data_IF_371535191325
#
_entry.id   IF_371535191325
#
_cell.length_a   1.000
_cell.length_b   1.000
_cell.length_c   1.000
_cell.angle_alpha   90.00
_cell.angle_beta   90.00
_cell.angle_gamma   90.00
#
_symmetry.space_group_name_H-M   'P 1'
#
loop_
_entity.id
_entity.type
_entity.pdbx_description
1 polymer ?
#
# COMPACT_ATOMS: atom_id res chain seq x y z
N UNK A 1 -3.35 11.56 3.05
CA UNK A 1 -3.08 12.02 1.27
C UNK A 1 -4.52 11.38 0.59
N UNK A 2 -4.03 11.55 -0.57
CA UNK A 2 -5.22 10.67 -1.42
C UNK A 2 -4.88 9.87 -3.12
N UNK A 3 -4.82 9.13 -3.62
CA UNK A 3 -4.59 8.52 -4.96
C UNK A 3 -5.78 9.30 -5.65
N UNK A 4 -5.37 9.89 -6.73
CA UNK A 4 -6.55 10.81 -7.70
C UNK A 4 -6.70 9.86 -8.62
N UNK A 5 -5.60 9.52 -9.30
CA UNK A 5 -5.76 8.71 -10.38
C UNK A 5 -4.77 7.75 -11.03
N UNK A 6 -4.90 6.63 -11.18
CA UNK A 6 -3.66 5.77 -12.11
C UNK A 6 -3.99 4.88 -13.25
N UNK A 7 -2.49 5.53 -13.96
CA UNK A 7 -3.04 4.96 -15.47
C UNK A 7 -1.84 4.06 -15.76
N UNK A 8 -2.02 2.52 -16.49
CA UNK A 8 -1.24 1.69 -16.48
C UNK A 8 -1.15 1.31 -17.87
N UNK A 9 0.01 0.69 -18.23
CA UNK A 9 0.26 0.60 -19.84
C UNK A 9 1.19 -0.47 -19.88
N UNK A 10 0.95 -1.80 -20.45
CA UNK A 10 1.99 -2.91 -20.75
C UNK A 10 1.71 -3.79 -19.51
N UNK A 11 1.43 -3.37 -18.70
CA UNK A 11 1.00 -4.08 -16.92
C UNK A 11 -0.02 -5.58 -16.93
N UNK A 12 0.83 -6.56 -17.16
CA UNK A 12 -0.39 -7.77 -16.89
C UNK A 12 -1.38 -8.00 -17.80
N UNK A 13 -2.39 -7.35 -17.85
CA UNK A 13 -3.74 -7.78 -18.80
C UNK A 13 -3.86 -5.88 -18.54
N UNK A 14 -3.14 -5.35 -18.67
CA UNK A 14 -3.90 -3.61 -18.79
C UNK A 14 -2.35 -3.18 -19.95
N UNK A 15 -3.17 -3.52 -21.36
CA UNK A 15 -2.39 -2.37 -22.10
C UNK A 15 -2.29 -1.39 -22.19
N UNK A 16 -3.30 -0.47 -21.82
CA UNK A 16 -3.94 0.87 -21.63
C UNK A 16 -4.92 1.09 -20.84
N UNK A 17 -4.86 1.38 -19.36
CA UNK A 17 -6.20 1.61 -18.89
C UNK A 17 -5.56 2.34 -17.97
N UNK A 18 -6.45 3.74 -17.61
CA UNK A 18 -7.02 4.80 -16.66
C UNK A 18 -8.26 4.79 -15.98
N UNK A 19 -7.74 5.00 -14.56
CA UNK A 19 -8.63 5.41 -13.85
C UNK A 19 -8.38 6.59 -13.23
N UNK A 20 -9.49 7.45 -13.32
CA UNK A 20 -9.36 8.99 -12.96
C UNK A 20 -10.38 9.33 -11.85
N UNK A 21 -10.23 10.26 -11.11
CA UNK A 21 -11.06 10.68 -10.24
C UNK A 21 -11.52 9.75 -8.65
N UNK A 22 -10.88 9.10 -8.42
CA UNK A 22 -10.90 8.09 -7.60
C UNK A 22 -11.21 8.39 -5.96
N UNK A 23 -12.17 7.86 -5.37
CA UNK A 23 -12.83 8.04 -4.37
C UNK A 23 -12.19 7.84 -3.51
N UNK A 24 -12.31 8.32 -2.11
CA UNK A 24 -11.69 7.90 -1.17
C UNK A 24 -12.25 6.51 -0.33
N UNK A 25 -13.29 6.59 -0.79
CA UNK A 25 -13.85 4.77 -0.68
C UNK A 25 -14.02 4.42 -2.68
N UNK A 26 -13.43 3.26 -2.36
CA UNK A 26 -13.55 3.06 -3.82
C UNK A 26 -13.68 1.71 -3.99
N UNK A 27 -15.10 0.63 -4.65
CA UNK A 27 -15.05 -0.58 -4.68
C UNK A 27 -14.78 -1.23 -5.69
N UNK A 28 -13.96 -2.01 -6.69
CA UNK A 28 -13.89 -2.80 -7.90
C UNK A 28 -14.34 -3.96 -8.01
N UNK A 29 -16.08 -3.91 -8.81
CA UNK A 29 -16.00 -5.20 -9.35
C UNK A 29 -15.85 -5.58 -10.30
N UNK A 30 -16.40 -6.49 -10.99
CA UNK A 30 -15.82 -7.50 -12.24
C UNK A 30 -16.15 -8.69 -12.02
N UNK A 31 -15.87 -9.50 -13.21
CA UNK A 31 -15.48 -10.64 -13.53
C UNK A 31 -14.37 -11.25 -13.55
N UNK A 32 -14.26 -13.00 -13.03
CA UNK A 32 -12.98 -13.08 -13.21
C UNK A 32 -12.08 -12.82 -14.07
N UNK A 33 -10.86 -12.27 -13.78
CA UNK A 33 -9.57 -12.08 -14.94
C UNK A 33 -9.75 -11.15 -15.40
N UNK A 34 -10.95 -10.15 -14.77
CA UNK A 34 -10.96 -8.51 -15.48
C UNK A 34 -9.84 -7.68 -15.22
N UNK A 35 -8.35 -8.31 -14.29
CA UNK A 35 -7.48 -7.49 -14.01
C UNK A 35 -7.94 -6.88 -12.25
N UNK A 36 -8.87 -7.27 -12.03
CA UNK A 36 -9.06 -6.77 -10.46
C UNK A 36 -7.91 -6.70 -9.61
N UNK A 37 -7.16 -7.88 -9.19
CA UNK A 37 -6.10 -8.27 -8.24
C UNK A 37 -4.96 -7.55 -9.19
N UNK A 38 -4.76 -7.50 -10.61
CA UNK A 38 -3.91 -7.08 -11.02
C UNK A 38 -3.57 -5.53 -10.60
N UNK A 39 -4.88 -4.73 -10.71
CA UNK A 39 -4.75 -3.35 -10.35
C UNK A 39 -4.37 -2.65 -8.79
N UNK A 40 -4.08 -3.74 -7.39
CA UNK A 40 -3.44 -4.42 -6.42
C UNK A 40 -1.94 -4.64 -6.39
N UNK A 41 -2.00 -5.63 -7.05
CA UNK A 41 -0.65 -5.84 -7.50
C UNK A 41 0.09 -4.71 -7.79
N UNK A 42 -0.04 -3.58 -8.68
CA UNK A 42 0.62 -2.65 -8.80
C UNK A 42 1.07 -1.79 -7.74
N UNK A 43 -0.50 -1.82 -6.85
CA UNK A 43 0.61 -1.03 -5.47
C UNK A 43 1.60 -1.87 -4.81
N UNK A 44 1.28 -3.34 -4.53
CA UNK A 44 2.41 -4.02 -3.95
C UNK A 44 3.94 -4.01 -4.99
N UNK A 45 4.03 -3.68 -6.26
CA UNK A 45 4.97 -4.05 -7.04
C UNK A 45 5.36 -2.30 -6.83
N UNK A 46 5.16 -1.14 -6.60
CA UNK A 46 5.72 -0.19 -6.64
C UNK A 46 6.37 -0.54 -4.97
N UNK A 47 6.00 -0.32 -4.53
CA UNK A 47 6.35 -0.80 -3.14
C UNK A 47 7.69 -1.69 -3.09
N UNK A 48 7.39 -2.99 -3.41
CA UNK A 48 8.33 -4.03 -3.69
C UNK A 48 9.36 -3.21 -4.35
N UNK A 49 9.37 -2.59 -5.20
CA UNK A 49 10.49 -1.85 -6.37
C UNK A 49 11.45 -0.54 -5.15
N UNK A 50 10.51 -0.10 -4.63
CA UNK A 50 11.07 0.75 -3.38
C UNK A 50 12.28 -0.01 -2.56
N UNK A 51 11.42 -1.10 -2.29
CA UNK A 51 12.06 -1.90 -0.60
C UNK A 51 13.37 -2.53 -1.30
N UNK A 52 13.06 -3.15 -2.65
CA UNK A 52 14.18 -4.33 -3.03
C UNK A 52 14.36 -4.11 -4.42
N UNK A 53 14.54 -2.90 -5.01
CA UNK A 53 14.80 -2.77 -6.34
C UNK A 53 13.69 -3.52 -7.64
N UNK A 54 13.63 -2.80 -9.02
CA UNK A 54 13.16 -3.08 -9.94
C UNK A 54 13.20 -4.98 -9.89
N UNK A 55 14.47 -5.31 -10.46
CA UNK A 55 14.77 -6.58 -10.64
C UNK A 55 14.37 -7.32 -9.71
N UNK A 56 14.59 -7.38 -8.64
CA UNK A 56 14.20 -8.05 -7.62
C UNK A 56 12.69 -7.91 -7.34
N UNK A 57 11.66 -7.70 -7.53
CA UNK A 57 10.57 -7.05 -7.89
C UNK A 57 9.43 -7.59 -8.83
N UNK A 58 10.68 -7.75 -9.91
CA UNK A 58 10.19 -8.41 -11.12
C UNK A 58 10.10 -9.85 -10.89
N UNK A 59 11.50 -10.55 -10.29
CA UNK A 59 11.42 -11.27 -9.78
C UNK A 59 10.65 -12.05 -9.25
N UNK A 60 10.50 -11.89 -8.07
CA UNK A 60 9.11 -12.05 -7.29
C UNK A 60 7.52 -12.43 -7.88
N UNK A 61 7.31 -11.91 -8.94
CA UNK A 61 6.12 -12.25 -10.00
C UNK A 61 6.75 -13.13 -11.19
N UNK A 62 7.70 -13.45 -11.31
CA UNK A 62 7.98 -14.55 -12.23
C UNK A 62 9.21 -14.23 -13.36
N UNK A 63 9.53 -12.65 -12.76
CA UNK A 63 10.27 -11.73 -14.30
C UNK A 63 9.43 -11.08 -14.96
N UNK A 64 10.52 -10.13 -15.73
CA UNK A 64 9.70 -8.94 -16.90
C UNK A 64 8.67 -9.80 -17.76
N UNK A 65 9.01 -10.88 -18.15
CA UNK A 65 8.06 -11.20 -19.18
C UNK A 65 6.62 -12.00 -18.56
N UNK A 66 6.60 -12.47 -17.47
CA UNK A 66 5.02 -12.15 -16.71
C UNK A 66 4.34 -11.09 -16.10
N UNK A 67 5.42 -9.81 -16.80
CA UNK A 67 4.43 -8.66 -15.84
C UNK A 67 4.37 -7.94 -16.79
N UNK A 68 5.00 -7.86 -17.93
CA UNK A 68 4.69 -7.24 -19.51
C UNK A 68 3.19 -7.81 -19.73
N UNK A 69 2.33 -7.13 -20.22
CA UNK A 69 1.62 -7.50 -21.35
C UNK A 69 1.52 -8.52 -22.53
N UNK A 70 1.27 -9.12 -22.67
CA UNK A 70 1.18 -10.19 -23.78
C UNK A 70 1.26 -9.30 -25.38
N UNK A 71 1.91 -9.61 -26.02
CA UNK A 71 2.33 -9.37 -27.84
C UNK A 71 2.94 -7.92 -27.32
N UNK A 72 3.64 -7.47 -26.04
CA UNK A 72 4.64 -5.89 -25.93
C UNK A 72 5.96 -6.07 -25.65
N UNK A 73 6.52 -7.48 -25.36
CA UNK A 73 7.49 -7.47 -24.94
C UNK A 73 8.91 -6.85 -25.04
N UNK A 74 8.97 -6.25 -26.27
CA UNK A 74 10.35 -5.48 -26.72
C UNK A 74 9.54 -3.94 -26.06
N UNK A 75 8.56 -3.55 -25.67
CA UNK A 75 7.89 -2.36 -25.10
C UNK A 75 8.45 -1.47 -23.57
N UNK A 76 8.23 -0.87 -22.93
CA UNK A 76 8.29 -0.65 -21.59
C UNK A 76 6.82 -0.79 -21.17
N UNK A 77 6.78 -1.31 -19.77
CA UNK A 77 5.83 -0.88 -18.85
C UNK A 77 6.07 0.71 -18.43
N UNK A 78 4.45 0.73 -18.09
CA UNK A 78 4.66 2.81 -17.30
C UNK A 78 3.36 2.27 -16.75
N UNK A 79 3.60 2.78 -15.37
CA UNK A 79 2.71 3.49 -13.91
C UNK A 79 2.80 4.35 -13.72
N UNK A 80 1.53 5.41 -13.80
CA UNK A 80 2.03 6.68 -13.70
C UNK A 80 0.52 6.83 -12.56
N UNK A 81 0.83 7.37 -11.64
CA UNK A 81 -0.32 7.55 -10.49
C UNK A 81 -0.05 9.08 -10.33
N UNK A 82 -1.13 9.83 -9.89
CA UNK A 82 -1.86 11.28 -9.37
C UNK A 82 -1.79 11.00 -7.74
N UNK A 83 -1.01 11.80 -7.01
CA UNK A 83 -1.71 11.40 -5.40
C UNK A 83 -1.91 13.15 -4.73
N UNK A 84 -2.70 13.38 -4.15
CA UNK A 84 -3.01 14.81 -3.63
C UNK A 84 -2.04 14.11 -1.95
N UNK A 85 -1.33 15.38 -1.60
CA UNK A 85 -0.41 14.97 -0.58
C UNK A 85 0.10 16.41 0.17
N UNK A 86 0.29 17.08 1.26
CA UNK A 86 0.95 17.69 1.23
C UNK A 86 2.13 18.15 1.81
N UNK A 87 2.77 19.31 0.57
CA UNK A 87 4.06 19.44 0.42
C UNK A 87 4.05 20.61 0.88
N UNK A 88 5.68 20.92 1.78
CA UNK A 88 5.77 22.21 2.55
C UNK A 88 4.46 22.97 3.18
N UNK A 89 3.69 22.11 3.80
CA UNK A 89 2.17 22.61 4.23
C UNK A 89 1.40 23.51 2.88
N UNK A 90 0.94 23.24 1.97
CA UNK A 90 -0.19 23.45 0.90
C UNK A 90 -0.10 21.63 0.50
N UNK A 91 -1.20 21.62 0.32
CA UNK A 91 -1.85 20.60 -0.57
C UNK A 91 -1.55 20.18 -2.14
N UNK A 92 -0.85 19.68 -2.66
CA UNK A 92 -0.38 19.48 -4.18
C UNK A 92 -0.52 17.97 -4.69
N UNK A 93 -1.37 18.15 -5.89
CA UNK A 93 -1.61 17.35 -7.18
C UNK A 93 0.17 16.69 -7.48
N UNK A 94 0.43 15.97 -7.17
CA UNK A 94 1.70 15.44 -7.56
C UNK A 94 1.44 13.86 -8.58
N UNK A 95 2.39 14.14 -9.54
CA UNK A 95 2.05 13.15 -10.15
C UNK A 95 3.58 12.43 -10.64
N UNK A 96 3.28 10.96 -9.97
CA UNK A 96 4.43 10.25 -10.67
C UNK A 96 4.15 9.31 -11.68
N UNK A 97 5.56 9.03 -12.34
CA UNK A 97 5.81 8.31 -13.79
C UNK A 97 7.01 7.29 -13.29
N UNK A 98 6.51 5.89 -13.63
CA UNK A 98 7.95 4.80 -13.49
C UNK A 98 7.48 4.49 -14.52
N UNK A 99 8.75 4.06 -15.65
CA UNK A 99 8.81 3.30 -16.91
C UNK A 99 9.80 2.34 -16.61
N UNK A 100 8.99 0.76 -16.77
CA UNK A 100 10.56 -0.12 -17.12
C UNK A 100 10.54 -0.70 -18.13
N UNK A 101 12.09 -0.85 -18.75
CA UNK A 101 12.38 -1.96 -19.93
C UNK A 101 12.99 -2.79 -19.70
N UNK A 102 13.68 -3.62 -20.68
CA UNK A 102 14.65 -4.44 -20.30
C UNK A 102 15.75 -3.68 -21.94
N UNK A 103 16.92 -3.60 -20.88
CA UNK A 103 18.10 -3.26 -21.60
C UNK A 103 19.38 -4.32 -21.15
N UNK A 104 19.72 -5.23 -22.34
CA UNK A 104 20.40 -5.98 -22.43
C UNK A 104 20.01 -7.38 -21.55
N UNK A 105 18.70 -7.68 -21.34
CA UNK A 105 18.14 -8.91 -20.73
C UNK A 105 18.38 -8.57 -19.15
N UNK A 106 18.40 -7.22 -19.44
CA UNK A 106 18.22 -7.06 -17.67
C UNK A 106 17.03 -5.83 -17.51
N UNK A 107 16.52 -5.77 -16.58
CA UNK A 107 15.01 -4.74 -15.97
C UNK A 107 16.05 -3.76 -15.70
N UNK A 108 16.01 -2.71 -16.19
CA UNK A 108 16.29 -1.25 -15.62
C UNK A 108 14.85 -0.43 -15.94
N UNK A 109 15.12 0.74 -15.24
CA UNK A 109 14.34 2.11 -14.46
C UNK A 109 14.58 3.07 -16.05
N UNK A 110 13.45 3.04 -17.29
CA UNK A 110 14.08 3.59 -18.28
C UNK A 110 13.66 5.06 -18.75
N UNK A 111 12.63 5.38 -17.43
CA UNK A 111 12.54 6.77 -17.05
C UNK A 111 11.33 6.59 -15.40
N UNK A 112 12.19 7.49 -14.57
CA UNK A 112 11.25 7.80 -13.52
C UNK A 112 11.32 9.52 -13.42
N UNK A 113 9.84 9.95 -13.20
CA UNK A 113 9.78 11.62 -12.91
C UNK A 113 8.67 11.87 -11.57
N UNK A 114 9.30 12.59 -11.16
CA UNK A 114 7.98 13.29 -9.63
C UNK A 114 7.90 14.75 -10.35
N UNK A 115 6.59 15.11 -10.71
CA UNK A 115 6.35 16.72 -11.42
C UNK A 115 5.02 17.34 -10.61
N UNK A 116 4.91 18.16 -10.19
CA UNK A 116 3.21 18.92 -9.33
C UNK A 116 3.05 20.38 -9.58
N UNK A 117 2.43 20.92 -9.71
CA UNK A 117 2.18 22.95 -10.19
C UNK A 117 2.61 23.29 -8.65
N UNK A 118 3.56 24.26 -8.76
CA UNK A 118 3.51 25.56 -7.70
C UNK A 118 2.30 26.10 -7.52
N UNK A 119 2.19 26.01 -8.18
CA UNK A 119 0.63 27.27 -8.10
C UNK A 119 -0.94 26.65 -9.07
N UNK A 120 -1.75 27.33 -9.18
CA UNK A 120 -2.88 26.91 -9.85
C UNK A 120 -2.35 27.26 -11.53
N UNK A 121 -2.12 28.42 -11.79
CA UNK A 121 -1.49 28.41 -12.87
C UNK A 121 -0.08 28.02 -13.22
N UNK A 122 0.37 28.06 -14.56
CA UNK A 122 1.96 27.20 -15.20
C UNK A 122 1.90 26.07 -15.58
N UNK A 123 2.94 25.15 -15.84
CA UNK A 123 2.98 24.05 -16.27
C UNK A 123 3.96 23.38 -15.03
N UNK A 124 3.31 21.89 -14.94
CA UNK A 124 3.96 21.08 -13.63
C UNK A 124 5.67 21.19 -14.02
N UNK A 125 6.36 21.22 -12.77
CA UNK A 125 8.23 21.51 -13.00
C UNK A 125 7.80 20.10 -12.85
N UNK A 126 9.18 19.76 -13.10
CA UNK A 126 9.87 17.81 -13.08
C UNK A 126 10.74 17.99 -11.72
N UNK A 127 10.74 17.60 -10.79
CA UNK A 127 11.17 17.93 -9.22
C UNK A 127 12.15 16.89 -9.57
N UNK A 128 12.14 15.79 -9.66
CA UNK A 128 12.99 14.52 -9.89
C UNK A 128 13.16 13.71 -11.47
N UNK A 129 13.86 14.25 -12.26
CA UNK A 129 13.82 12.74 -13.38
C UNK A 129 15.50 12.01 -13.57
N UNK A 130 14.97 10.80 -13.67
CA UNK A 130 16.19 9.88 -13.79
C UNK A 130 15.65 8.98 -14.80
N UNK A 131 17.00 8.47 -15.76
CA UNK A 131 16.82 7.66 -16.48
C UNK A 131 18.41 6.83 -16.59
N UNK A 132 17.91 5.55 -16.41
CA UNK A 132 18.87 3.99 -15.86
C UNK A 132 19.89 4.56 -15.23
N UNK A 133 19.61 4.94 -13.93
CA UNK A 133 20.30 5.30 -13.07
C UNK A 133 20.67 6.95 -13.04
N UNK A 134 20.63 7.95 -13.74
CA UNK A 134 21.01 9.14 -13.78
C UNK A 134 19.98 9.92 -13.82
N UNK A 135 20.26 11.38 -13.36
CA UNK A 135 19.49 12.00 -13.92
C UNK A 135 19.76 13.48 -12.78
N UNK A 136 18.60 13.96 -12.77
CA UNK A 136 18.10 15.33 -11.68
C UNK A 136 17.46 15.47 -10.53
N UNK A 137 17.61 16.24 -9.50
CA UNK A 137 16.70 16.17 -7.82
C UNK A 137 16.94 17.74 -7.97
N UNK A 138 15.97 18.61 -7.70
CA UNK A 138 15.65 19.80 -7.15
C UNK A 138 15.97 20.17 -5.65
N UNK A 139 16.33 20.56 -5.59
CA UNK A 139 17.13 20.69 -3.85
C UNK A 139 16.33 21.96 -3.04
N UNK A 140 16.10 23.10 -3.72
CA UNK A 140 16.02 24.06 -3.25
C UNK A 140 14.05 24.15 -3.23
N UNK A 141 13.57 23.16 -3.20
CA UNK A 141 11.94 23.21 -2.68
C UNK A 141 11.35 24.16 -1.96
N UNK A 142 11.79 24.65 -0.71
CA UNK A 142 11.29 25.15 -0.46
C UNK A 142 10.75 26.65 -0.43
N UNK A 143 11.48 27.15 -1.29
CA UNK A 143 11.70 28.85 -1.94
C UNK A 143 10.34 28.78 -2.92
N UNK A 144 9.11 28.22 -2.79
CA UNK A 144 7.98 28.17 -3.46
C UNK A 144 7.46 29.79 -3.78
N UNK A 145 7.83 30.73 -3.23
CA UNK A 145 7.02 32.13 -3.67
C UNK A 145 7.90 32.91 -4.51
N UNK A 146 9.31 32.35 -4.73
CA UNK A 146 9.89 33.24 -5.49
C UNK A 146 9.58 32.66 -7.18
N UNK A 147 9.82 33.78 -7.77
CA UNK A 147 9.63 33.34 -9.47
C UNK A 147 10.16 32.47 -9.83
N UNK A 148 10.66 31.73 -11.30
CA UNK A 148 10.45 30.38 -12.33
C UNK A 148 12.13 30.46 -12.54
N UNK A 149 13.14 31.05 -11.96
CA UNK A 149 14.40 30.96 -12.57
C UNK A 149 15.94 30.12 -11.38
N UNK A 150 15.15 30.24 -10.42
CA UNK A 150 16.33 30.11 -9.04
C UNK A 150 15.77 28.31 -8.41
N UNK A 151 15.26 27.36 -9.13
CA UNK A 151 15.43 26.04 -9.01
C UNK A 151 16.61 25.52 -9.42
N UNK A 152 17.60 24.60 -8.42
CA UNK A 152 18.81 24.44 -8.54
C UNK A 152 18.55 22.77 -8.60
N UNK A 153 18.98 22.28 -9.76
CA UNK A 153 18.99 21.03 -10.40
C UNK A 153 20.21 20.43 -9.65
N UNK A 154 20.34 19.83 -8.99
CA UNK A 154 21.40 18.62 -8.51
C UNK A 154 21.65 17.20 -9.78
N UNK A 155 22.63 17.05 -10.05
CA UNK A 155 22.78 15.81 -11.35
C UNK A 155 23.38 14.84 -9.96
N UNK A 156 22.86 13.92 -10.13
CA UNK A 156 23.00 12.50 -9.33
C UNK A 156 23.17 11.13 -9.96
N UNK A 157 23.80 10.45 -9.81
CA UNK A 157 24.13 8.84 -10.32
C UNK A 157 23.79 8.20 -9.31
N UNK A 158 22.79 7.22 -9.31
CA UNK A 158 22.66 5.86 -8.35
C UNK A 158 23.33 4.96 -8.71
N UNK A 159 23.93 3.98 -7.99
CA UNK A 159 24.91 2.41 -8.11
C UNK A 159 24.17 1.46 -8.98
N UNK A 160 23.05 1.17 -9.28
CA UNK A 160 22.60 0.63 -10.24
C UNK A 160 20.89 1.27 -11.24
N UNK A 161 20.52 0.76 -12.59
CA UNK A 161 19.76 1.25 -13.50
C UNK A 161 18.85 0.50 -12.99
N UNK A 162 18.47 -0.36 -12.24
CA UNK A 162 17.08 -0.66 -11.58
C UNK A 162 16.63 -0.57 -10.32
N UNK A 163 17.62 0.73 -9.87
CA UNK A 163 17.02 1.11 -8.75
C UNK A 163 16.26 2.61 -8.80
N UNK A 164 15.37 2.69 -7.96
CA UNK A 164 14.18 4.22 -8.21
C UNK A 164 15.32 4.90 -7.46
N UNK A 165 15.23 6.43 -7.86
CA UNK A 165 15.59 7.56 -7.48
C UNK A 165 15.09 7.87 -6.17
N UNK A 166 13.61 7.81 -6.21
CA UNK A 166 12.79 7.71 -4.84
C UNK A 166 13.52 7.59 -3.46
N UNK A 167 14.32 6.10 -3.97
CA UNK A 167 14.68 5.17 -2.63
C UNK A 167 15.75 5.95 -2.30
N UNK A 168 16.86 6.80 -2.95
CA UNK A 168 18.27 6.97 -2.65
C UNK A 168 17.60 8.49 -1.94
N UNK A 169 17.35 9.16 -3.55
CA UNK A 169 16.72 10.53 -2.85
C UNK A 169 15.78 11.09 -1.62
N UNK A 170 15.05 9.72 -1.71
CA UNK A 170 13.77 10.21 -0.81
C UNK A 170 14.42 10.17 0.89
N UNK A 171 15.47 9.68 0.91
CA UNK A 171 16.14 9.23 2.30
C UNK A 171 16.76 10.90 2.96
N UNK A 172 17.08 11.81 2.43
CA UNK A 172 17.52 13.15 2.32
C UNK A 172 16.51 14.06 2.52
N UNK A 173 15.97 14.67 3.78
CA UNK A 173 15.08 15.53 4.10
C UNK A 173 15.15 16.68 3.43
N UNK A 174 16.29 17.12 2.44
CA UNK A 174 16.36 18.37 2.07
C UNK A 174 15.77 17.87 0.24
N UNK A 175 15.45 16.51 -0.36
CA UNK A 175 14.64 16.66 -1.19
C UNK A 175 13.26 16.06 -0.81
N UNK A 176 12.57 17.54 -0.55
CA UNK A 176 11.00 17.50 0.19
C UNK A 176 9.78 16.19 -0.45
N UNK A 177 9.82 16.55 -2.00
CA UNK A 177 9.17 15.78 -2.52
C UNK A 177 9.53 14.31 -2.43
N UNK A 178 10.60 13.79 -3.13
CA UNK A 178 10.92 12.44 -2.88
C UNK A 178 10.89 12.25 -1.80
N UNK A 179 11.37 12.57 -0.81
CA UNK A 179 10.76 11.89 0.92
C UNK A 179 9.40 11.56 1.50
N UNK A 180 8.80 12.77 0.61
CA UNK A 180 7.17 12.28 1.27
C UNK A 180 6.38 11.42 0.53
N UNK A 181 6.57 11.36 -0.81
CA UNK A 181 6.23 10.25 -1.64
C UNK A 181 7.06 9.05 -1.51
N UNK A 182 8.10 8.63 -1.16
CA UNK A 182 8.96 7.44 -0.51
C UNK A 182 8.46 6.91 0.67
N UNK A 183 8.12 8.00 1.47
CA UNK A 183 7.36 7.56 2.84
C UNK A 183 5.71 6.98 2.56
N UNK A 184 4.59 7.66 1.58
CA UNK A 184 4.00 6.88 1.28
C UNK A 184 3.60 6.02 0.35
N UNK A 185 4.55 5.46 -0.12
CA UNK A 185 4.79 3.96 -1.18
C UNK A 185 5.15 3.28 0.11
N UNK A 186 6.56 3.42 0.86
CA UNK A 186 6.76 2.34 2.24
C UNK A 186 5.69 1.75 2.88
N UNK A 187 5.01 2.83 2.90
CA UNK A 187 3.28 2.88 4.20
C UNK A 187 2.64 2.41 3.38
N UNK A 188 2.21 1.55 1.78
CA UNK A 188 1.57 1.04 1.33
C UNK A 188 0.86 -0.12 2.15
N UNK A 189 -0.21 -0.21 2.63
CA UNK A 189 -0.29 -1.64 3.47
C UNK A 189 -1.57 -2.36 2.45
N UNK A 190 -1.33 -2.79 1.77
CA UNK A 190 -1.93 -4.21 0.39
C UNK A 190 -2.39 -5.14 1.79
N UNK A 191 -3.55 -5.25 2.09
CA UNK A 191 -4.17 -6.44 2.61
C UNK A 191 -4.86 -7.10 2.53
N UNK A 192 -4.56 -8.87 2.01
CA UNK A 192 -5.43 -9.98 1.74
C UNK A 192 -5.47 -10.89 2.58
N UNK A 193 -6.43 -10.38 3.06
CA UNK A 193 -6.99 -11.68 4.38
C UNK A 193 -6.98 -12.89 4.39
N UNK A 194 -6.52 -14.34 4.71
CA UNK A 194 -6.27 -15.57 4.26
C UNK A 194 -6.87 -16.26 5.64
N UNK A 195 -8.55 -15.91 5.41
CA UNK A 195 -8.78 -16.72 6.57
C UNK A 195 -7.97 -18.36 7.60
N UNK A 196 -7.78 -19.00 6.55
CA UNK A 196 -7.26 -20.13 7.23
C UNK A 196 -5.83 -19.86 7.87
N UNK A 197 -5.08 -18.75 7.77
CA UNK A 197 -3.76 -18.81 8.47
C UNK A 197 -4.32 -17.81 9.25
N UNK A 198 -5.16 -16.92 9.71
CA UNK A 198 -5.97 -16.57 10.79
C UNK A 198 -6.54 -17.44 11.59
N UNK A 199 -6.65 -18.30 10.74
CA UNK A 199 -7.20 -19.27 11.69
C UNK A 199 -6.47 -20.27 12.36
N UNK A 200 -6.21 -21.03 13.50
CA UNK A 200 -5.21 -21.88 14.42
C UNK A 200 -4.49 -20.90 15.36
N UNK A 201 -4.54 -21.04 17.02
CA UNK A 201 -4.15 -19.78 17.63
C UNK A 201 -2.56 -19.58 17.96
N UNK A 202 -2.46 -18.87 18.45
CA UNK A 202 -1.34 -17.85 18.04
C UNK A 202 -0.43 -18.13 20.03
N UNK A 203 0.59 -18.02 19.82
CA UNK A 203 1.56 -18.18 21.15
C UNK A 203 1.26 -17.11 21.84
N UNK A 204 0.04 -16.71 22.80
CA UNK A 204 -0.08 -16.00 23.49
C UNK A 204 1.42 -15.15 24.29
N UNK A 205 2.17 -15.18 24.26
CA UNK A 205 3.10 -14.50 24.23
C UNK A 205 3.80 -13.54 23.56
N UNK A 206 3.10 -13.48 22.44
CA UNK A 206 3.30 -12.74 21.29
C UNK A 206 2.78 -11.25 21.43
N UNK A 207 3.29 -10.44 20.39
CA UNK A 207 3.12 -9.03 20.68
C UNK A 207 2.72 -8.47 19.24
N UNK A 208 1.70 -7.70 19.10
CA UNK A 208 1.65 -7.04 17.65
C UNK A 208 0.52 -6.09 17.47
N UNK A 209 0.87 -4.75 17.33
CA UNK A 209 0.77 -3.27 17.18
C UNK A 209 -0.52 -3.42 16.07
N UNK A 210 0.02 -4.20 14.70
CA UNK A 210 -0.63 -3.64 13.80
C UNK A 210 -0.90 -5.52 12.93
N UNK A 211 -2.33 -5.72 12.63
CA UNK A 211 -2.71 -6.57 11.63
C UNK A 211 -1.93 -7.07 10.54
N UNK A 212 -1.53 -7.99 10.25
CA UNK A 212 -0.64 -8.67 9.20
C UNK A 212 -1.35 -8.23 8.08
N UNK A 213 -0.60 -8.55 6.85
CA UNK A 213 -1.46 -8.53 5.82
C UNK A 213 -1.89 -9.40 5.38
N UNK A 214 -1.84 -10.56 6.03
CA UNK A 214 -2.45 -11.55 5.52
C UNK A 214 -3.58 -11.84 6.71
N UNK A 215 -3.33 -11.44 7.55
CA UNK A 215 -3.87 -11.20 8.84
C UNK A 215 -4.10 -12.59 10.32
N UNK A 216 -2.54 -13.17 9.72
CA UNK A 216 -2.25 -14.33 10.35
C UNK A 216 -2.18 -14.06 11.81
N UNK A 217 -1.85 -12.64 12.29
CA UNK A 217 -1.58 -12.53 13.60
C UNK A 217 -2.99 -11.61 14.48
N UNK A 218 -4.19 -12.23 13.68
CA UNK A 218 -5.11 -11.62 14.32
C UNK A 218 -5.68 -11.61 15.40
N UNK A 219 -5.15 -12.96 16.65
CA UNK A 219 -5.88 -12.89 17.51
C UNK A 219 -5.18 -11.83 18.25
N UNK A 220 -3.71 -12.04 17.94
CA UNK A 220 -2.21 -11.03 19.05
C UNK A 220 -2.93 -9.42 19.10
N UNK A 221 -3.44 -9.12 17.81
CA UNK A 221 -3.61 -7.98 17.38
C UNK A 221 -5.06 -7.65 18.53
N UNK A 222 -6.30 -8.56 18.05
CA UNK A 222 -7.15 -8.35 19.01
C UNK A 222 -7.12 -8.15 20.43
N UNK A 223 -6.17 -9.01 21.19
CA UNK A 223 -5.86 -8.89 22.54
C UNK A 223 -5.34 -8.15 23.17
N UNK A 224 -4.40 -7.43 22.25
CA UNK A 224 -3.83 -6.64 22.42
C UNK A 224 -4.78 -4.96 22.34
N UNK A 225 -5.89 -4.91 21.11
CA UNK A 225 -7.05 -4.04 21.70
C UNK A 225 -7.84 -4.12 22.60
N UNK A 226 -7.95 -5.25 23.13
CA UNK A 226 -8.93 -5.64 24.69
C UNK A 226 -8.02 -5.64 25.40
N UNK A 227 -6.67 -5.48 25.89
CA UNK A 227 -5.85 -5.44 27.05
C UNK A 227 -5.90 -3.90 26.76
N UNK A 228 -5.59 -3.00 25.90
CA UNK A 228 -5.37 -1.35 26.24
C UNK A 228 -5.97 -0.78 25.34
N UNK A 229 -7.34 -0.85 25.01
CA UNK A 229 -8.29 -0.30 24.26
C UNK A 229 -9.85 -1.20 24.80
N UNK A 230 -9.86 -1.53 25.86
CA UNK A 230 -10.97 -2.20 25.87
C UNK A 230 -12.88 -2.13 25.32
N UNK A 231 -12.91 -0.69 26.25
CA UNK A 231 -14.11 -0.04 26.45
C UNK A 231 -14.04 0.96 25.39
N UNK A 232 -13.19 1.57 24.58
CA UNK A 232 -12.90 2.47 23.67
C UNK A 232 -13.38 2.03 22.49
N UNK A 233 -11.97 1.35 21.93
CA UNK A 233 -12.17 0.89 20.56
C UNK A 233 -12.51 -1.03 20.14
N UNK A 234 -12.16 -1.73 21.05
CA UNK A 234 -12.39 -2.50 20.75
C UNK A 234 -14.18 -3.23 21.24
N UNK A 235 -14.95 -2.63 22.48
CA UNK A 235 -16.07 -2.02 22.55
C UNK A 235 -16.90 -2.29 21.39
N UNK A 236 -16.60 -0.97 20.41
CA UNK A 236 -16.55 -0.66 19.33
C UNK A 236 -16.71 -1.42 18.26
N UNK A 237 -15.91 -2.14 18.06
CA UNK A 237 -15.79 -3.04 17.18
C UNK A 237 -16.36 -4.29 17.24
N UNK A 238 -16.94 -5.04 18.52
CA UNK A 238 -17.78 -5.50 18.99
C UNK A 238 -18.97 -5.15 18.61
N UNK A 239 -19.70 -4.15 18.77
CA UNK A 239 -20.69 -3.89 19.06
C UNK A 239 -21.39 -3.32 17.25
N UNK A 240 -20.20 -3.33 16.66
CA UNK A 240 -20.27 -3.10 15.49
C UNK A 240 -20.43 -4.95 14.93
N UNK A 241 -19.90 -5.81 14.88
CA UNK A 241 -20.43 -7.37 14.53
C UNK A 241 -21.31 -7.53 15.11
N UNK A 242 -22.05 -7.54 16.73
CA UNK A 242 -23.51 -7.47 17.20
C UNK A 242 -24.03 -7.00 15.74
N UNK A 243 -24.35 -5.84 15.41
CA UNK A 243 -25.09 -5.81 14.87
C UNK A 243 -25.72 -5.72 13.19
N UNK A 244 -24.45 -6.71 12.98
CA UNK A 244 -23.33 -6.64 11.38
C UNK A 244 -24.10 -8.50 11.09
N UNK A 245 -23.36 -9.05 12.38
CA UNK A 245 -23.48 -10.42 12.32
C UNK A 245 -24.63 -10.96 12.94
N UNK A 246 -25.83 -11.66 12.78
CA UNK A 246 -26.95 -12.30 13.45
C UNK A 246 -26.07 -13.43 14.25
N UNK A 247 -26.46 -13.07 15.66
CA UNK A 247 -26.73 -14.11 16.60
C UNK A 247 -25.35 -13.85 17.77
N UNK A 248 -23.96 -13.04 16.89
CA UNK A 248 -23.29 -12.57 17.78
C UNK A 248 -23.53 -11.67 18.98
N UNK A 249 -23.15 -12.00 19.96
CA UNK A 249 -23.21 -11.45 21.10
C UNK A 249 -22.03 -10.79 21.93
N UNK A 250 -20.86 -11.57 21.95
CA UNK A 250 -19.74 -10.75 22.25
C UNK A 250 -18.84 -11.89 21.52
N UNK A 251 -17.54 -11.17 21.31
CA UNK A 251 -16.17 -11.11 20.98
C UNK A 251 -15.02 -11.55 21.80
N UNK A 252 -14.40 -12.17 22.55
CA UNK A 252 -13.13 -12.28 23.17
C UNK A 252 -12.17 -12.90 23.20
N UNK A 253 -10.78 -12.20 23.12
CA UNK A 253 -9.54 -13.39 22.95
C UNK A 253 -9.61 -14.39 24.59
N UNK A 254 -9.49 -15.40 24.36
CA UNK A 254 -9.90 -16.76 24.85
C UNK A 254 -8.46 -17.34 24.92
N UNK A 255 -7.32 -17.33 26.01
CA UNK A 255 -6.19 -18.31 26.22
C UNK A 255 -6.38 -19.70 26.97
N UNK A 256 -6.32 -20.49 25.58
CA UNK A 256 -6.47 -21.84 25.62
C UNK A 256 -5.67 -22.42 27.33
N UNK A 257 -6.23 -23.34 27.76
CA UNK A 257 -5.09 -24.06 28.84
C UNK A 257 -3.81 -24.62 28.15
N UNK A 258 -4.15 -24.79 26.71
CA UNK A 258 -3.14 -25.71 26.16
C UNK A 258 -1.92 -24.28 25.69
N UNK A 259 -2.20 -22.97 25.84
CA UNK A 259 -1.02 -22.27 25.88
C UNK A 259 -1.53 -20.93 24.45
N UNK A 260 -2.58 -21.33 23.30
CA UNK A 260 -1.93 -20.73 22.40
C UNK A 260 -3.48 -19.50 22.66
N UNK A 261 -3.78 -18.72 22.30
CA UNK A 261 -4.88 -17.09 22.46
C UNK A 261 -5.78 -17.92 21.47
N UNK A 262 -6.81 -17.80 21.47
CA UNK A 262 -7.50 -18.18 20.52
C UNK A 262 -8.45 -16.53 20.30
N UNK A 263 -9.66 -16.18 19.76
CA UNK A 263 -11.31 -15.73 19.83
C UNK A 263 -12.20 -16.92 19.77
N UNK A 264 -12.81 -16.03 20.71
CA UNK A 264 -14.03 -16.99 21.20
C UNK A 264 -15.01 -15.89 20.69
N UNK A 265 -16.34 -16.24 20.26
CA UNK A 265 -17.49 -15.76 19.74
C UNK A 265 -18.74 -16.31 20.23
N UNK A 266 -19.13 -15.58 21.14
CA UNK A 266 -20.54 -16.00 22.07
C UNK A 266 -21.68 -15.50 20.81
N UNK A 267 -22.34 -16.71 20.73
CA UNK A 267 -23.89 -16.49 20.22
C UNK A 267 -25.05 -16.47 21.14
N UNK A 268 -25.64 -15.38 21.26
CA UNK A 268 -26.87 -15.90 22.06
C UNK A 268 -27.80 -16.89 22.51
N UNK A 269 -27.78 -18.01 20.91
CA UNK A 269 -28.68 -19.24 20.99
C UNK A 269 -27.80 -20.22 21.91
N UNK A 270 -26.82 -20.01 22.08
CA UNK A 270 -25.71 -21.21 22.63
C UNK A 270 -25.26 -20.84 23.91
N UNK A 271 -24.69 -21.59 24.71
CA UNK A 271 -24.55 -21.48 26.14
C UNK A 271 -22.89 -20.78 26.32
N UNK A 272 -22.31 -22.05 25.44
CA UNK A 272 -20.89 -21.90 25.27
C UNK A 272 -20.47 -21.18 23.85
N UNK A 273 -19.11 -20.29 23.74
CA UNK A 273 -18.70 -19.30 22.52
C UNK A 273 -17.86 -20.53 21.88
N UNK A 274 -17.82 -20.19 20.73
CA UNK A 274 -17.48 -20.52 19.25
C UNK A 274 -15.96 -20.49 19.63
N UNK A 275 -15.07 -20.99 19.52
CA UNK A 275 -13.57 -20.43 19.50
C UNK A 275 -13.85 -20.33 17.39
N UNK A 276 -13.01 -19.57 17.00
CA UNK A 276 -12.50 -18.81 15.75
C UNK A 276 -12.45 -20.27 14.47
N UNK A 277 -11.82 -21.27 14.88
CA UNK A 277 -11.75 -22.23 14.23
C UNK A 277 -13.13 -22.43 13.08
N UNK A 278 -14.22 -22.75 14.20
CA UNK A 278 -15.81 -23.00 14.32
C UNK A 278 -16.32 -21.74 13.31
N UNK A 279 -15.77 -20.41 13.08
CA UNK A 279 -16.85 -19.58 12.65
C UNK A 279 -16.51 -19.44 11.59
N UNK A 280 -17.28 -18.83 9.99
CA UNK A 280 -17.74 -18.70 8.95
C UNK A 280 -16.50 -17.90 8.59
N UNK A 281 -16.02 -17.99 7.22
CA UNK A 281 -15.29 -16.87 6.66
C UNK A 281 -15.45 -15.60 6.59
N UNK A 282 -16.65 -15.23 6.59
CA UNK A 282 -17.75 -14.07 6.05
C UNK A 282 -17.53 -13.49 7.71
N UNK A 283 -17.41 -13.93 8.71
CA UNK A 283 -17.63 -13.59 9.86
C UNK A 283 -15.94 -13.06 10.71
N UNK A 284 -15.23 -14.06 10.35
CA UNK A 284 -13.65 -13.71 10.55
C UNK A 284 -13.14 -12.42 9.75
N UNK A 285 -13.62 -12.24 8.27
CA UNK A 285 -13.26 -10.82 7.50
C UNK A 285 -13.51 -9.81 7.63
N UNK A 286 -14.82 -10.11 8.20
CA UNK A 286 -15.38 -9.03 8.85
C UNK A 286 -14.69 -8.31 10.21
N UNK A 287 -14.57 -9.39 11.12
CA UNK A 287 -13.69 -8.65 12.44
C UNK A 287 -12.42 -8.66 12.22
N UNK A 288 -11.81 -9.27 10.97
CA UNK A 288 -10.45 -8.50 10.59
C UNK A 288 -10.42 -7.17 10.11
N UNK A 289 -11.35 -6.53 9.36
CA UNK A 289 -11.49 -5.82 8.52
C UNK A 289 -11.99 -4.36 9.86
N UNK A 290 -12.82 -5.17 10.34
CA UNK A 290 -13.19 -4.28 11.62
C UNK A 290 -11.98 -3.91 12.38
N UNK A 291 -11.08 -4.83 13.02
CA UNK A 291 -9.43 -4.58 13.61
C UNK A 291 -9.08 -3.63 13.07
N UNK A 292 -8.71 -3.80 11.50
CA UNK A 292 -7.93 -3.03 10.67
C UNK A 292 -8.20 -2.00 11.11
N UNK A 293 -9.33 -1.23 10.28
CA UNK A 293 -10.12 -0.03 10.23
C UNK A 293 -10.10 0.77 11.52
N UNK A 294 -10.18 -0.01 12.57
CA UNK A 294 -9.76 0.45 14.19
C UNK A 294 -8.36 0.50 14.82
N UNK A 295 -7.48 0.23 13.79
CA UNK A 295 -6.29 0.65 14.34
C UNK A 295 -6.02 1.62 15.15
N UNK A 296 -5.68 1.95 16.11
CA UNK A 296 -5.60 3.14 17.13
C UNK A 296 -4.19 4.21 16.64
N UNK A 297 -3.28 3.20 15.25
CA UNK A 297 -2.54 3.98 14.46
C UNK A 297 -2.72 3.49 13.46
N UNK A 298 -3.03 3.92 12.90
CA UNK A 298 -3.52 3.17 11.06
C UNK A 298 -2.15 3.53 10.68
N UNK A 299 -1.93 2.54 9.10
CA UNK A 299 -1.19 3.22 8.42
C UNK A 299 -1.69 4.18 7.82
N UNK A 300 -0.65 5.23 6.96
CA UNK A 300 -1.06 6.03 6.29
C UNK A 300 -2.10 5.85 5.19
N UNK A 301 -3.38 6.81 4.75
CA UNK A 301 -4.06 7.13 4.10
C UNK A 301 -3.36 7.73 2.58
#
# INVERSE_FOLDING_TARGET
>A
MKLESIRLKNYKAFKDASIENIPAFCVVVGANGSGKSTLFDVLGFLRDCLTYNVTRALQSRGGFNEVISRGCKDERITIEIQYRMPITGKERLVTYVLQIAIHEGRPVVEEELLRYKRGAYGSPYHFLRFSRGKGYAITNEEDFDKQDEELTREEQALEGMDILAIKGLGQFTRFKAANAFRQLLENWHVSDFHIEMARGGKDAAGYADHLSVTGDNLQLVANHLYQNHRDTIFARIVDTMKRRVPGISSINPIESPDGPLLLGFQDGSFKDPFIDRYVSDGTMKMFAYLVLLHDPNPHPL
#
